data_IF_169356582522
#
_entry.id   IF_169356582522
#
_cell.length_a   1.000
_cell.length_b   1.000
_cell.length_c   1.000
_cell.angle_alpha   90.00
_cell.angle_beta   90.00
_cell.angle_gamma   90.00
#
_symmetry.space_group_name_H-M   'P 1'
#
loop_
_entity.id
_entity.type
_entity.pdbx_description
1 polymer ?
#
# COMPACT_ATOMS: atom_id res chain seq x y z
N UNK A 1 16.97 -6.24 -0.80
CA UNK A 1 16.11 -5.08 -1.78
C UNK A 1 15.95 -3.62 -1.06
N UNK A 2 15.43 -3.01 -1.40
CA UNK A 2 14.45 -1.95 -0.34
C UNK A 2 13.66 -1.05 -1.06
N UNK A 3 12.22 -1.32 -0.46
CA UNK A 3 10.88 -0.98 -1.13
C UNK A 3 10.99 0.26 -0.19
N UNK A 4 11.34 1.44 0.09
CA UNK A 4 11.88 2.64 0.79
C UNK A 4 11.20 3.35 -0.81
N UNK A 5 10.32 4.03 -0.85
CA UNK A 5 10.05 5.64 -1.53
C UNK A 5 8.80 5.61 -1.63
N UNK A 6 8.65 6.81 -3.35
CA UNK A 6 7.29 6.82 -3.35
C UNK A 6 6.61 5.88 -4.46
N UNK A 7 5.25 5.56 -4.88
CA UNK A 7 4.85 4.27 -5.52
C UNK A 7 3.91 4.84 -6.39
N UNK A 8 3.41 4.23 -7.13
CA UNK A 8 2.09 4.80 -7.92
C UNK A 8 1.56 3.81 -8.51
N UNK A 9 -0.21 3.28 -8.19
CA UNK A 9 -0.66 2.30 -8.12
C UNK A 9 -1.57 2.40 -9.02
N UNK A 10 -2.28 1.37 -9.76
CA UNK A 10 -3.29 1.38 -11.01
C UNK A 10 -4.34 1.32 -10.41
N UNK A 11 -4.83 2.26 -9.07
CA UNK A 11 -5.86 2.75 -8.93
C UNK A 11 -5.88 4.02 -8.67
N UNK A 12 -4.72 4.89 -9.17
CA UNK A 12 -4.15 6.28 -9.29
C UNK A 12 -4.11 6.65 -7.84
N UNK A 13 -4.15 6.09 -6.89
CA UNK A 13 -3.25 6.28 -5.78
C UNK A 13 -1.46 6.33 -5.91
N UNK A 14 -1.10 7.23 -4.60
CA UNK A 14 0.29 7.55 -4.94
C UNK A 14 0.77 7.27 -3.27
N UNK A 15 1.61 6.38 -2.64
CA UNK A 15 2.21 5.64 -1.66
C UNK A 15 3.62 5.91 -1.36
N UNK A 16 3.32 6.64 0.03
CA UNK A 16 4.86 6.54 0.51
C UNK A 16 5.57 5.11 1.37
N UNK A 17 5.96 4.07 0.74
CA UNK A 17 6.48 3.31 1.41
C UNK A 17 7.68 3.62 2.17
N UNK A 18 7.75 2.72 3.13
CA UNK A 18 9.21 2.81 4.35
C UNK A 18 9.49 1.06 4.61
N UNK A 19 10.36 0.91 4.53
CA UNK A 19 11.02 -0.51 4.79
C UNK A 19 11.83 -0.22 6.00
N UNK A 20 11.32 -0.82 7.06
CA UNK A 20 12.50 -0.92 8.36
C UNK A 20 13.23 -2.84 8.72
N UNK A 21 13.98 -2.80 8.19
CA UNK A 21 14.22 -4.31 8.14
C UNK A 21 13.28 -5.15 7.29
N UNK A 22 12.55 -6.18 7.90
CA UNK A 22 11.27 -6.62 7.11
C UNK A 22 9.85 -6.24 7.61
N UNK A 23 9.95 -5.08 8.56
CA UNK A 23 8.64 -3.74 8.73
C UNK A 23 8.42 -3.25 7.43
N UNK A 24 7.88 -3.35 7.03
CA UNK A 24 6.77 -2.00 5.65
C UNK A 24 5.43 -1.37 6.51
N UNK A 25 6.13 -0.07 6.24
CA UNK A 25 4.66 1.00 6.47
C UNK A 25 4.08 1.69 5.16
N UNK A 26 3.25 2.23 4.81
CA UNK A 26 2.87 3.24 4.29
C UNK A 26 1.86 4.25 4.60
N UNK A 27 1.89 5.54 3.69
CA UNK A 27 0.99 6.15 3.82
C UNK A 27 0.33 6.17 1.88
N UNK A 28 -0.78 6.27 1.56
CA UNK A 28 -1.19 6.02 0.63
C UNK A 28 -3.00 7.36 0.57
N UNK A 29 -2.58 7.55 -0.82
CA UNK A 29 -3.58 8.51 -0.92
C UNK A 29 -4.10 8.94 -2.44
N UNK A 30 -5.40 9.39 -2.78
CA UNK A 30 -5.44 9.61 -4.47
C UNK A 30 -5.53 11.36 -4.78
N UNK A 31 -5.33 11.93 -3.95
CA UNK A 31 -5.24 13.71 -4.19
C UNK A 31 -4.44 13.93 -3.13
N UNK A 32 -4.04 14.61 -3.25
CA UNK A 32 -2.76 15.19 -2.19
C UNK A 32 -3.82 16.49 -1.32
N UNK A 33 -4.23 17.34 -1.96
CA UNK A 33 -5.09 18.68 -1.41
C UNK A 33 -6.68 17.76 -1.14
N UNK A 34 -7.32 16.85 -1.27
CA UNK A 34 -8.69 16.53 -1.18
C UNK A 34 -9.10 15.11 -1.23
N UNK A 35 -8.17 14.16 -0.98
CA UNK A 35 -8.26 12.79 -1.09
C UNK A 35 -9.58 12.95 -0.89
N UNK A 36 -10.41 11.52 -1.46
CA UNK A 36 -11.68 10.79 -1.29
C UNK A 36 -11.45 9.69 -0.19
N UNK A 37 -10.26 9.02 -0.29
CA UNK A 37 -9.50 8.10 0.14
C UNK A 37 -8.18 8.49 0.71
N UNK A 38 -7.67 8.09 2.03
CA UNK A 38 -6.14 8.00 2.25
C UNK A 38 -6.44 6.94 3.31
N UNK A 39 -5.03 6.13 3.28
CA UNK A 39 -4.83 4.36 3.52
C UNK A 39 -3.45 4.88 4.62
N UNK A 40 -3.16 4.20 5.75
CA UNK A 40 -2.27 3.53 6.43
C UNK A 40 -2.08 2.12 6.12
N UNK A 41 -1.09 1.63 6.31
CA UNK A 41 -0.62 -0.15 6.00
C UNK A 41 0.84 -0.07 7.08
N UNK A 42 0.58 -1.43 7.86
CA UNK A 42 1.59 -1.97 8.31
C UNK A 42 1.67 -3.68 8.10
N UNK A 43 2.64 -3.70 7.52
CA UNK A 43 2.83 -5.62 7.37
C UNK A 43 4.73 -5.85 7.55
N UNK A 44 4.90 -6.76 7.03
CA UNK A 44 5.85 -7.79 7.37
C UNK A 44 6.47 -8.14 6.18
N UNK A 45 7.28 -8.16 5.12
CA UNK A 45 8.35 -9.13 4.27
C UNK A 45 8.16 -10.00 5.03
N UNK A 46 8.21 -11.46 4.35
CA UNK A 46 8.55 -13.22 4.25
C UNK A 46 8.70 -13.42 2.71
N UNK A 47 9.79 -13.46 3.07
CA UNK A 47 10.64 -13.99 1.49
C UNK A 47 10.00 -13.26 0.53
N UNK A 48 9.51 -13.32 -0.70
CA UNK A 48 8.95 -12.34 -1.79
C UNK A 48 7.25 -12.11 -1.45
N UNK A 49 7.07 -12.07 -0.25
CA UNK A 49 5.58 -11.63 -0.08
C UNK A 49 5.27 -10.75 1.39
N UNK A 50 4.52 -9.72 0.83
CA UNK A 50 4.15 -8.46 1.95
C UNK A 50 2.96 -9.11 2.76
N UNK A 51 2.92 -9.28 4.25
CA UNK A 51 1.15 -9.93 4.45
C UNK A 51 1.13 -8.75 5.52
N UNK A 52 -0.07 -7.81 5.33
CA UNK A 52 -0.27 -6.59 5.91
C UNK A 52 -1.63 -6.37 6.04
N UNK A 53 -1.94 -5.37 7.02
CA UNK A 53 -3.46 -4.47 7.29
C UNK A 53 -3.40 -3.31 6.80
N UNK A 54 -4.34 -2.85 6.89
CA UNK A 54 -4.61 -1.46 6.23
C UNK A 54 -6.16 -0.63 6.66
N UNK A 55 -5.96 0.38 6.81
CA UNK A 55 -7.13 1.30 7.30
C UNK A 55 -7.13 2.68 6.72
N UNK A 56 -8.21 2.88 6.11
CA UNK A 56 -8.24 4.36 5.71
C UNK A 56 -8.36 5.30 7.18
N UNK A 57 -8.07 7.00 6.81
CA UNK A 57 -7.75 7.70 8.07
C UNK A 57 -8.20 8.78 7.44
N UNK A 58 -8.83 9.31 8.10
CA UNK A 58 -9.52 10.98 8.04
C UNK A 58 -9.17 11.68 7.03
N UNK A 59 -8.03 11.92 6.57
CA UNK A 59 -7.79 13.21 4.99
C UNK A 59 -9.08 12.70 4.10
N UNK A 60 -9.56 11.52 3.72
CA UNK A 60 -10.64 11.66 2.64
C UNK A 60 -11.85 11.19 3.88
N UNK A 61 -12.85 10.91 3.29
CA UNK A 61 -14.36 10.63 3.93
C UNK A 61 -14.76 9.08 3.40
N UNK A 62 -13.85 8.04 2.89
CA UNK A 62 -13.81 6.73 2.93
C UNK A 62 -13.20 5.82 4.16
N UNK A 63 -13.63 5.17 4.87
CA UNK A 63 -13.26 4.24 6.26
C UNK A 63 -13.07 3.38 6.08
N UNK A 64 -12.98 2.42 5.01
CA UNK A 64 -12.81 1.08 4.79
C UNK A 64 -11.17 0.69 5.68
N UNK A 65 -11.21 -0.23 5.54
CA UNK A 65 -10.04 -1.17 6.28
C UNK A 65 -9.97 -3.04 5.95
N UNK A 66 -9.18 -3.20 6.09
CA UNK A 66 -8.75 -5.18 5.45
C UNK A 66 -6.85 -5.75 5.72
N UNK A 67 -6.87 -6.74 4.73
CA UNK A 67 -5.55 -7.01 4.88
C UNK A 67 -5.90 -7.38 3.55
N UNK A 68 -4.18 -6.62 3.51
CA UNK A 68 -3.58 -6.84 1.53
C UNK A 68 -2.13 -7.76 1.98
N UNK A 69 -2.92 -8.52 0.92
CA UNK A 69 -1.19 -9.39 0.68
C UNK A 69 -0.44 -9.22 -0.72
N UNK A 70 0.77 -8.50 -0.95
CA UNK A 70 1.45 -8.62 -1.46
C UNK A 70 3.14 -9.09 -1.95
N UNK A 71 2.61 -9.62 -3.34
CA UNK A 71 4.09 -10.08 -4.09
C UNK A 71 4.85 -8.72 -4.37
N UNK A 72 6.48 -9.04 -3.61
CA UNK A 72 7.47 -8.29 -4.54
C UNK A 72 7.68 -8.88 -6.16
N UNK A 73 7.58 -8.56 -7.01
CA UNK A 73 7.79 -8.93 -8.09
C UNK A 73 9.16 -8.42 -8.65
N UNK A 74 9.63 -7.35 -7.86
CA UNK A 74 11.17 -6.71 -8.49
C UNK A 74 11.42 -5.61 -7.60
N UNK A 75 12.32 -5.01 -7.18
CA UNK A 75 12.01 -3.68 -6.48
C UNK A 75 12.14 -2.51 -7.14
N UNK A 76 11.32 -2.50 -8.04
CA UNK A 76 10.08 -1.62 -8.61
C UNK A 76 8.91 -1.94 -8.96
N UNK A 77 8.24 -3.13 -8.82
CA UNK A 77 7.45 -3.55 -8.90
C UNK A 77 6.58 -4.57 -7.74
N UNK A 78 5.48 -3.84 -6.86
CA UNK A 78 4.85 -4.91 -6.08
C UNK A 78 3.47 -4.95 -6.61
N UNK A 79 2.77 -6.45 -6.73
CA UNK A 79 1.55 -7.27 -7.07
C UNK A 79 0.53 -7.71 -6.04
N UNK A 80 -0.82 -6.87 -6.03
CA UNK A 80 -1.65 -7.59 -4.77
C UNK A 80 -2.01 -9.08 -5.34
N UNK A 81 -1.68 -9.97 -4.47
CA UNK A 81 -2.38 -11.29 -4.64
C UNK A 81 -3.99 -12.17 -3.85
N UNK A 82 -3.95 -10.92 -2.73
CA UNK A 82 -5.19 -10.93 -2.04
C UNK A 82 -5.77 -9.88 -1.04
N UNK A 83 -6.73 -9.35 -1.63
CA UNK A 83 -7.26 -7.98 -0.85
C UNK A 83 -8.89 -8.06 -0.32
N UNK A 84 -9.14 -7.90 0.61
CA UNK A 84 -10.16 -7.95 1.54
C UNK A 84 -10.44 -6.07 2.00
N UNK A 85 -11.66 -5.81 1.71
CA UNK A 85 -12.13 -4.64 2.78
C UNK A 85 -12.22 -3.27 1.50
N UNK A 86 -12.38 -3.86 0.41
CA UNK A 86 -12.51 -2.95 -0.68
C UNK A 86 -11.78 -2.68 -1.35
N UNK A 87 -10.04 -2.59 -0.91
CA UNK A 87 -8.86 -2.25 -1.43
C UNK A 87 -8.55 -2.10 -3.22
N UNK A 88 -8.42 -1.09 -3.86
CA UNK A 88 -8.54 -0.74 -4.65
C UNK A 88 -7.63 -1.31 -6.13
N UNK A 89 -6.47 -0.87 -5.55
CA UNK A 89 -5.27 -1.24 -5.97
C UNK A 89 -4.54 -2.35 -6.26
N UNK A 90 -4.04 -2.68 -7.22
CA UNK A 90 -3.62 -3.92 -7.43
C UNK A 90 -1.92 -4.14 -8.16
N UNK A 91 -1.35 -3.03 -8.23
CA UNK A 91 0.08 -2.92 -9.26
C UNK A 91 0.64 -1.98 -9.17
N UNK A 92 1.75 -2.08 -8.02
CA UNK A 92 2.20 -0.77 -7.87
C UNK A 92 3.88 -0.67 -8.60
N UNK A 93 4.00 0.38 -9.00
CA UNK A 93 5.60 0.68 -9.84
C UNK A 93 6.00 2.25 -9.21
N UNK A 94 7.59 1.90 -9.35
CA UNK A 94 7.91 2.97 -9.26
C UNK A 94 9.51 3.36 -10.02
#
# INVERSE_FOLDING_TARGET
>A
MDLTGVWNCDDGGKYYVRQLGSAIWWYGENDAKNPSWSNVLRGTIGGNMINAEWSDVPKGSVMSNGKLVLQIVSNNRLMATSKTGGFGGSVWTR
#
